data_IF_714531633516
#
_entry.id   IF_714531633516
#
_cell.length_a   1.000
_cell.length_b   1.000
_cell.length_c   1.000
_cell.angle_alpha   90.00
_cell.angle_beta   90.00
_cell.angle_gamma   90.00
#
_symmetry.space_group_name_H-M   'P 1'
#
loop_
_entity.id
_entity.type
_entity.pdbx_description
1 polymer ?
#
# COMPACT_ATOMS: atom_id res chain seq x y z
N UNK A 1 -69.68 -14.24 16.58
CA UNK A 1 -68.68 -14.02 17.66
C UNK A 1 -68.16 -12.97 17.42
N UNK A 2 -68.79 -11.52 17.41
CA UNK A 2 -68.62 -10.57 18.75
C UNK A 2 -67.22 -9.60 18.65
N UNK A 3 -67.20 -8.91 17.96
CA UNK A 3 -67.43 -7.45 19.20
C UNK A 3 -65.62 -7.28 19.26
N UNK A 4 -65.69 -5.69 18.76
CA UNK A 4 -66.20 -4.04 19.34
C UNK A 4 -65.26 -3.21 18.77
N UNK A 5 -65.55 -1.86 17.81
CA UNK A 5 -66.10 -0.92 18.09
C UNK A 5 -65.05 0.06 18.19
N UNK A 6 -64.75 1.53 18.37
CA UNK A 6 -66.00 2.37 17.96
C UNK A 6 -65.30 3.59 17.16
N UNK A 7 -66.20 4.42 16.60
CA UNK A 7 -65.86 5.63 15.82
C UNK A 7 -65.60 7.35 16.43
N UNK A 8 -65.23 7.75 16.29
CA UNK A 8 -65.33 9.01 16.41
C UNK A 8 -64.17 10.42 15.69
N UNK A 9 -63.98 10.94 14.74
CA UNK A 9 -64.49 12.89 14.26
C UNK A 9 -63.90 13.57 15.76
N UNK A 10 -63.13 14.44 14.97
CA UNK A 10 -63.33 15.77 15.27
C UNK A 10 -62.22 16.70 14.17
N UNK A 11 -63.09 17.43 13.67
CA UNK A 11 -62.90 18.55 12.55
C UNK A 11 -61.65 20.19 12.88
N UNK A 12 -61.42 21.31 12.19
CA UNK A 12 -60.76 21.59 12.59
C UNK A 12 -59.94 22.45 13.47
N UNK A 13 -58.85 23.09 12.83
CA UNK A 13 -58.32 24.71 11.88
C UNK A 13 -57.16 25.17 12.19
N UNK A 14 -57.00 25.84 11.11
CA UNK A 14 -56.16 26.80 10.94
C UNK A 14 -54.49 26.58 10.88
N UNK A 15 -52.88 27.24 11.19
CA UNK A 15 -53.75 28.50 10.37
C UNK A 15 -51.87 28.40 9.85
N UNK A 16 -51.48 28.92 8.31
CA UNK A 16 -49.80 29.65 8.08
C UNK A 16 -49.08 30.87 9.03
N UNK A 17 -48.10 30.10 9.47
CA UNK A 17 -47.20 31.35 9.87
C UNK A 17 -46.38 30.96 9.20
N UNK A 18 -45.62 31.58 8.32
CA UNK A 18 -44.20 31.33 7.99
C UNK A 18 -43.30 32.80 9.25
N UNK A 19 -42.17 32.42 9.74
CA UNK A 19 -40.83 33.30 9.71
C UNK A 19 -40.46 32.43 10.95
N UNK A 20 -39.00 33.35 11.75
CA UNK A 20 -38.00 33.35 11.25
C UNK A 20 -36.77 32.12 11.34
N UNK A 21 -36.07 31.63 10.87
CA UNK A 21 -34.86 30.60 11.13
C UNK A 21 -34.57 30.99 12.62
N UNK A 22 -34.28 29.47 13.11
CA UNK A 22 -33.58 29.71 14.38
C UNK A 22 -32.54 28.66 14.37
N UNK A 23 -31.47 28.84 14.45
CA UNK A 23 -29.91 28.17 14.88
C UNK A 23 -30.29 26.92 15.88
N UNK A 24 -30.07 25.72 14.67
CA UNK A 24 -30.52 24.28 15.76
C UNK A 24 -29.03 24.60 16.26
N UNK A 25 -28.56 24.06 17.61
CA UNK A 25 -27.56 23.96 18.23
C UNK A 25 -27.88 22.57 18.71
N UNK A 26 -26.50 21.79 18.05
CA UNK A 26 -26.66 20.29 18.17
C UNK A 26 -27.06 20.13 19.60
N UNK A 27 -27.79 19.10 20.10
CA UNK A 27 -28.14 18.54 21.17
C UNK A 27 -27.32 16.86 20.74
N UNK A 28 -26.54 16.65 21.79
CA UNK A 28 -26.13 15.49 21.72
C UNK A 28 -27.53 14.07 21.59
N UNK A 29 -26.94 13.36 20.46
CA UNK A 29 -27.69 12.47 20.02
C UNK A 29 -26.80 10.81 20.55
N UNK A 30 -27.66 9.96 21.08
CA UNK A 30 -27.03 9.15 22.10
C UNK A 30 -26.64 7.60 21.21
N UNK A 31 -25.43 7.04 21.90
CA UNK A 31 -24.83 5.57 21.57
C UNK A 31 -26.03 4.72 21.20
N UNK A 32 -26.24 4.39 19.95
CA UNK A 32 -27.03 3.13 19.65
C UNK A 32 -25.91 2.43 18.65
N UNK A 33 -25.16 1.19 18.83
CA UNK A 33 -24.58 0.23 18.03
C UNK A 33 -25.63 -0.65 17.62
N UNK A 34 -25.74 0.10 15.78
CA UNK A 34 -26.78 -0.93 14.67
C UNK A 34 -25.63 -0.91 13.69
N UNK A 35 -24.85 -1.93 13.20
CA UNK A 35 -23.84 -2.34 12.20
C UNK A 35 -24.24 -1.49 10.97
N UNK A 36 -23.35 -0.30 10.17
CA UNK A 36 -23.17 -0.15 9.62
C UNK A 36 -23.16 -1.11 7.88
N UNK A 37 -24.19 -1.38 7.16
CA UNK A 37 -24.31 -1.96 5.96
C UNK A 37 -23.98 -1.12 4.82
N UNK A 38 -22.63 -1.88 4.30
CA UNK A 38 -21.91 -1.73 3.14
C UNK A 38 -21.97 -2.81 2.44
N UNK A 39 -22.82 -2.47 1.20
CA UNK A 39 -23.53 -3.90 0.34
C UNK A 39 -23.06 -3.66 -1.15
N UNK A 40 -22.38 -4.01 -2.08
CA UNK A 40 -22.11 -3.73 -3.22
C UNK A 40 -22.78 -5.37 -4.05
N UNK A 41 -23.92 -4.64 -5.06
CA UNK A 41 -24.87 -5.70 -5.27
C UNK A 41 -24.63 -5.71 -7.01
N UNK A 42 -23.58 -4.39 -7.52
CA UNK A 42 -22.83 -4.65 -9.19
C UNK A 42 -21.81 -3.64 -9.06
N UNK A 43 -21.39 -3.10 -10.40
CA UNK A 43 -20.37 -2.30 -10.09
C UNK A 43 -21.72 -0.78 -10.44
N UNK A 44 -22.47 -1.02 -10.88
CA UNK A 44 -23.88 0.29 -10.76
C UNK A 44 -24.75 0.16 -9.94
N UNK A 45 -24.19 -0.51 -8.90
CA UNK A 45 -25.47 -0.44 -7.36
C UNK A 45 -24.91 -0.79 -6.37
N UNK A 46 -24.26 -0.02 -5.56
CA UNK A 46 -23.53 -0.08 -4.25
C UNK A 46 -24.73 0.66 -3.03
N UNK A 47 -25.02 -0.40 -2.10
CA UNK A 47 -25.66 0.36 -0.64
C UNK A 47 -24.58 0.34 0.21
N UNK A 48 -24.96 1.50 1.07
CA UNK A 48 -24.36 2.03 2.01
C UNK A 48 -25.51 2.69 2.86
N UNK A 49 -25.67 2.28 4.22
CA UNK A 49 -26.16 3.06 5.22
C UNK A 49 -27.65 3.20 4.58
N UNK A 50 -28.38 2.07 3.94
CA UNK A 50 -29.26 1.65 3.07
C UNK A 50 -29.39 3.55 2.26
N UNK A 51 -28.69 3.92 1.88
CA UNK A 51 -28.82 4.66 0.41
C UNK A 51 -27.93 3.92 -0.64
N UNK A 52 -28.61 3.67 -1.90
CA UNK A 52 -28.38 3.21 -3.31
C UNK A 52 -27.49 4.30 -4.21
N UNK A 53 -26.16 4.01 -4.51
CA UNK A 53 -25.42 4.64 -5.17
C UNK A 53 -25.41 3.64 -6.92
N UNK A 54 -25.69 4.48 -7.74
CA UNK A 54 -25.71 4.07 -9.11
C UNK A 54 -24.30 4.00 -9.98
N UNK A 55 -23.21 4.14 -9.21
CA UNK A 55 -21.96 4.13 -9.46
C UNK A 55 -20.83 4.28 -8.25
N UNK A 56 -19.57 3.67 -8.73
CA UNK A 56 -18.51 3.99 -8.01
C UNK A 56 -18.44 5.19 -7.65
N UNK A 57 -18.63 6.71 -8.76
CA UNK A 57 -18.32 7.61 -8.53
C UNK A 57 -19.21 8.54 -7.62
N UNK A 58 -20.46 8.08 -7.96
CA UNK A 58 -21.36 8.76 -7.27
C UNK A 58 -21.49 8.29 -6.04
N UNK A 59 -21.02 7.40 -5.37
CA UNK A 59 -20.63 6.90 -3.95
C UNK A 59 -19.31 7.64 -3.57
N UNK A 60 -18.35 8.31 -3.77
CA UNK A 60 -17.03 8.71 -3.55
C UNK A 60 -17.63 10.40 -3.87
N UNK A 61 -18.41 10.83 -4.30
CA UNK A 61 -18.99 12.39 -4.58
C UNK A 61 -20.22 12.64 -3.50
N UNK A 62 -20.66 11.48 -2.87
CA UNK A 62 -21.45 11.46 -2.46
C UNK A 62 -21.45 12.30 -0.82
N UNK A 63 -20.12 12.23 -0.44
CA UNK A 63 -19.69 12.94 1.21
C UNK A 63 -19.98 11.20 1.70
N UNK A 64 -19.95 10.32 1.45
CA UNK A 64 -20.19 9.09 2.77
C UNK A 64 -19.43 8.76 2.94
N UNK A 65 -17.92 9.02 2.30
CA UNK A 65 -16.55 8.93 3.22
C UNK A 65 -16.12 10.28 4.19
N UNK A 66 -16.55 11.05 4.00
CA UNK A 66 -15.94 12.06 4.19
C UNK A 66 -16.67 12.47 6.19
N UNK A 67 -17.68 11.46 6.74
CA UNK A 67 -17.36 11.66 8.61
C UNK A 67 -16.34 10.25 8.95
N UNK A 68 -16.14 10.54 10.37
CA UNK A 68 -14.77 9.87 10.80
C UNK A 68 -15.17 8.46 10.94
N UNK A 69 -16.24 7.88 10.44
CA UNK A 69 -16.62 6.43 10.78
C UNK A 69 -16.02 5.43 9.17
N UNK A 70 -16.23 6.35 8.28
CA UNK A 70 -16.14 5.75 6.83
C UNK A 70 -15.11 5.67 5.73
N UNK A 71 -14.08 6.65 6.15
CA UNK A 71 -12.70 6.78 5.38
C UNK A 71 -11.56 5.63 5.46
N UNK A 72 -12.06 5.67 4.09
CA UNK A 72 -10.66 4.64 3.39
C UNK A 72 -10.24 5.22 2.27
N UNK A 73 -10.44 6.49 1.65
CA UNK A 73 -9.45 6.82 0.52
C UNK A 73 -8.69 8.92 1.17
N UNK A 74 -7.73 8.63 0.61
CA UNK A 74 -6.53 9.85 0.88
C UNK A 74 -7.22 10.76 0.01
N UNK A 75 -8.15 12.37 0.18
CA UNK A 75 -7.87 13.47 -0.57
C UNK A 75 -7.49 13.74 -1.58
N UNK A 76 -7.88 13.94 -2.50
CA UNK A 76 -7.29 15.03 -3.94
C UNK A 76 -6.65 16.07 -3.46
N UNK A 77 -4.52 15.42 -3.40
CA UNK A 77 -4.33 17.34 -2.77
C UNK A 77 -4.66 18.30 -4.34
N UNK A 78 -5.55 19.44 -3.76
CA UNK A 78 -5.45 20.56 -4.19
C UNK A 78 -4.92 21.32 -3.69
N UNK A 79 -3.83 21.87 -4.79
CA UNK A 79 -2.48 22.54 -4.38
C UNK A 79 -2.45 23.29 -3.31
N UNK A 80 -1.95 23.70 -2.18
CA UNK A 80 -1.53 24.87 -1.62
C UNK A 80 -0.47 25.26 -1.14
N UNK A 81 -0.11 26.41 -1.41
CA UNK A 81 1.36 27.24 -1.12
C UNK A 81 2.12 27.02 -0.11
N UNK A 82 3.40 26.83 -0.79
CA UNK A 82 4.80 27.15 0.41
C UNK A 82 4.69 28.00 1.75
N UNK A 83 4.66 28.07 2.33
CA UNK A 83 4.48 28.44 3.94
C UNK A 83 5.14 27.57 5.01
N UNK A 84 6.64 27.72 4.96
CA UNK A 84 7.04 26.75 6.11
C UNK A 84 6.90 27.52 7.70
N UNK A 85 5.51 26.66 8.52
CA UNK A 85 5.48 27.31 9.72
C UNK A 85 5.30 25.73 10.36
N UNK A 86 6.88 25.52 11.19
CA UNK A 86 7.20 24.85 11.89
C UNK A 86 5.98 25.25 13.21
N UNK A 87 5.00 24.32 13.26
CA UNK A 87 4.12 24.06 14.70
C UNK A 87 4.25 22.40 14.62
N UNK A 88 4.37 21.94 16.22
CA UNK A 88 4.38 20.91 16.48
C UNK A 88 3.56 20.36 17.12
N UNK A 89 2.47 19.79 16.35
CA UNK A 89 1.53 18.89 16.05
C UNK A 89 1.54 17.30 15.68
N UNK A 90 1.15 16.33 16.80
CA UNK A 90 1.38 14.78 16.66
C UNK A 90 1.50 14.36 15.37
N UNK A 91 2.84 13.73 14.85
CA UNK A 91 3.02 12.89 13.78
C UNK A 91 2.14 12.08 13.45
N UNK A 92 0.96 11.57 13.95
CA UNK A 92 -0.05 10.82 13.71
C UNK A 92 -0.79 11.09 12.46
N UNK A 93 -0.67 11.84 11.84
CA UNK A 93 -1.61 11.50 10.28
C UNK A 93 -1.48 10.58 9.26
N UNK A 94 -1.97 9.82 8.55
CA UNK A 94 -1.89 9.06 7.18
C UNK A 94 -1.28 9.75 6.39
N UNK A 95 -1.64 10.91 6.65
CA UNK A 95 -1.03 11.96 4.91
C UNK A 95 -0.52 12.72 5.34
N UNK A 96 0.50 12.55 6.32
CA UNK A 96 1.67 13.50 7.07
C UNK A 96 3.05 12.46 7.93
N UNK A 97 3.79 11.99 7.14
CA UNK A 97 5.48 11.49 8.39
C UNK A 97 5.74 12.87 8.24
N UNK A 98 6.61 13.01 9.47
CA UNK A 98 7.32 14.61 9.88
C UNK A 98 8.83 13.89 10.35
N UNK A 99 9.41 13.20 9.47
CA UNK A 99 10.55 12.66 9.87
C UNK A 99 11.27 14.17 10.30
N UNK A 100 11.87 13.80 11.56
CA UNK A 100 12.55 14.66 12.68
C UNK A 100 13.91 15.16 11.51
N UNK A 101 14.18 15.88 11.31
CA UNK A 101 15.95 16.66 10.86
C UNK A 101 17.26 15.29 11.58
N UNK A 102 16.63 14.81 13.11
CA UNK A 102 18.08 14.41 13.54
C UNK A 102 17.74 12.65 12.70
N UNK A 103 16.72 12.53 11.58
CA UNK A 103 16.99 10.96 10.85
C UNK A 103 16.94 11.28 9.35
N UNK A 104 17.11 12.69 9.24
CA UNK A 104 16.96 12.92 7.80
C UNK A 104 18.91 12.47 7.48
N UNK A 105 18.64 11.73 6.27
CA UNK A 105 19.89 10.70 5.75
C UNK A 105 21.49 12.26 5.87
N UNK A 106 22.50 11.69 6.62
CA UNK A 106 23.62 11.93 6.67
C UNK A 106 24.68 12.13 5.11
N UNK A 107 23.88 11.36 4.40
CA UNK A 107 24.56 11.70 2.75
C UNK A 107 23.05 11.85 2.13
N UNK A 108 23.70 12.36 0.84
CA UNK A 108 23.05 12.74 -0.02
C UNK A 108 21.85 11.59 -0.46
N UNK A 109 22.51 10.46 -0.82
CA UNK A 109 22.15 9.43 -1.54
C UNK A 109 22.43 8.28 -0.58
N UNK A 110 21.58 7.24 -0.18
CA UNK A 110 21.98 5.70 0.22
C UNK A 110 21.75 4.79 -1.19
N UNK A 111 22.94 3.76 -1.60
CA UNK A 111 23.07 3.34 -2.88
C UNK A 111 23.27 2.03 -2.30
N UNK A 112 21.89 1.49 -2.72
CA UNK A 112 21.97 0.03 -2.68
C UNK A 112 21.85 -0.80 -3.68
N UNK A 113 23.36 -1.72 -3.42
CA UNK A 113 23.72 -2.73 -4.50
C UNK A 113 22.52 -3.93 -4.33
N UNK A 114 21.77 -4.13 -5.68
CA UNK A 114 20.62 -5.20 -5.86
C UNK A 114 21.11 -6.31 -6.58
N UNK A 115 21.20 -7.89 -6.20
CA UNK A 115 21.32 -9.14 -7.22
C UNK A 115 19.67 -9.75 -7.19
N UNK A 116 19.65 -10.10 -8.26
CA UNK A 116 18.28 -10.40 -8.42
C UNK A 116 18.76 -12.07 -9.26
N UNK A 117 18.05 -12.68 -8.40
CA UNK A 117 18.01 -14.38 -8.36
C UNK A 117 16.90 -14.84 -9.21
N UNK A 118 16.86 -15.29 -10.32
CA UNK A 118 15.85 -15.60 -11.20
C UNK A 118 16.09 -17.56 -10.84
N UNK A 119 14.61 -17.46 -10.78
CA UNK A 119 14.51 -19.44 -10.42
C UNK A 119 13.56 -19.53 -11.53
N UNK A 120 13.75 -20.39 -12.16
CA UNK A 120 12.98 -21.44 -13.04
C UNK A 120 12.76 -22.60 -12.43
N UNK A 121 11.48 -22.98 -12.79
CA UNK A 121 11.18 -24.34 -13.19
C UNK A 121 11.88 -25.70 -13.63
N UNK A 122 12.12 -26.52 -13.81
CA UNK A 122 13.18 -27.24 -14.74
C UNK A 122 11.76 -27.48 -16.35
N UNK A 123 10.96 -27.14 -16.29
CA UNK A 123 9.92 -26.72 -17.44
C UNK A 123 10.06 -25.41 -18.02
N UNK A 124 10.82 -24.56 -17.62
CA UNK A 124 10.86 -23.24 -18.01
C UNK A 124 10.39 -22.20 -17.94
N UNK A 125 9.32 -22.62 -16.71
CA UNK A 125 8.48 -21.47 -16.09
C UNK A 125 8.78 -20.79 -14.75
N UNK A 126 8.93 -19.37 -15.10
CA UNK A 126 9.72 -18.67 -14.43
C UNK A 126 10.84 -17.67 -14.47
N UNK A 127 10.73 -17.98 -16.16
CA UNK A 127 11.85 -17.15 -16.62
C UNK A 127 11.67 -15.52 -17.09
N UNK A 128 12.53 -14.86 -16.64
CA UNK A 128 12.40 -13.28 -16.12
C UNK A 128 13.25 -12.61 -17.41
N UNK A 129 12.97 -12.07 -18.43
CA UNK A 129 14.13 -12.01 -19.46
C UNK A 129 15.55 -10.61 -18.95
N UNK A 130 16.11 -10.37 -18.81
CA UNK A 130 17.23 -9.09 -18.46
C UNK A 130 16.75 -7.73 -18.80
N UNK A 131 15.31 -7.52 -19.56
CA UNK A 131 14.62 -6.20 -19.47
C UNK A 131 13.85 -6.03 -18.55
N UNK A 132 13.57 -7.16 -17.95
CA UNK A 132 12.41 -6.82 -17.44
C UNK A 132 13.10 -6.46 -15.65
N UNK A 133 14.21 -6.86 -15.85
CA UNK A 133 15.21 -6.66 -14.47
C UNK A 133 15.96 -5.15 -14.64
N UNK A 134 16.19 -4.62 -16.04
CA UNK A 134 16.46 -3.59 -15.87
C UNK A 134 15.80 -2.22 -15.77
N UNK A 135 13.97 -2.98 -16.14
CA UNK A 135 13.07 -2.03 -15.76
C UNK A 135 12.55 -1.95 -14.70
N UNK A 136 12.90 -3.04 -13.46
CA UNK A 136 12.42 -2.67 -12.13
C UNK A 136 13.33 -2.07 -11.27
N UNK A 137 14.54 -2.17 -11.84
CA UNK A 137 15.84 -1.43 -11.15
C UNK A 137 15.31 0.20 -11.54
N UNK A 138 14.95 0.49 -12.80
CA UNK A 138 14.21 1.99 -12.76
C UNK A 138 13.07 2.27 -12.46
N UNK A 139 12.73 1.53 -12.06
CA UNK A 139 10.95 1.36 -11.53
C UNK A 139 11.59 1.83 -10.17
N UNK A 140 11.89 1.32 -8.81
CA UNK A 140 12.60 1.22 -7.98
C UNK A 140 13.33 2.92 -7.88
N UNK A 141 14.07 2.93 -8.65
CA UNK A 141 14.34 4.19 -8.74
C UNK A 141 13.63 5.27 -9.12
N UNK A 142 12.70 4.84 -9.68
CA UNK A 142 11.53 6.09 -10.23
C UNK A 142 10.44 6.33 -9.18
N UNK A 143 10.69 5.62 -8.19
CA UNK A 143 9.56 5.19 -6.63
C UNK A 143 10.15 5.99 -5.98
N UNK A 144 11.61 5.70 -4.98
CA UNK A 144 12.16 5.95 -4.18
C UNK A 144 12.53 6.57 -4.36
N UNK A 145 12.91 7.72 -5.72
CA UNK A 145 13.18 8.70 -5.74
C UNK A 145 12.40 10.05 -6.18
N UNK A 146 10.66 9.54 -6.37
CA UNK A 146 9.73 10.54 -6.65
C UNK A 146 10.24 11.07 -7.75
N UNK A 147 11.02 10.35 -9.10
CA UNK A 147 11.57 11.27 -9.93
C UNK A 147 9.87 11.54 -10.75
N UNK A 148 10.08 12.72 -11.20
CA UNK A 148 9.20 13.75 -12.06
C UNK A 148 8.76 13.61 -13.23
N UNK A 149 7.35 13.13 -13.39
CA UNK A 149 6.92 12.68 -15.01
C UNK A 149 7.11 11.07 -15.19
N UNK A 150 7.58 10.43 -13.89
CA UNK A 150 7.49 8.94 -13.78
C UNK A 150 6.38 8.83 -12.54
N UNK A 151 5.35 7.13 -12.80
CA UNK A 151 4.84 7.26 -12.26
C UNK A 151 4.82 6.86 -10.36
N UNK A 152 6.30 7.18 -9.94
CA UNK A 152 6.76 6.92 -8.68
C UNK A 152 6.38 8.92 -8.32
N UNK A 153 6.39 10.20 -9.10
CA UNK A 153 6.03 10.96 -8.94
C UNK A 153 5.16 11.42 -7.91
N UNK A 154 4.28 10.73 -7.38
CA UNK A 154 2.90 11.13 -6.47
C UNK A 154 4.24 10.78 -5.09
N UNK A 155 5.43 10.04 -5.01
CA UNK A 155 5.46 9.73 -3.73
C UNK A 155 6.68 10.70 -3.20
N UNK A 156 7.15 10.16 -1.95
CA UNK A 156 8.61 10.85 -1.45
C UNK A 156 9.37 10.51 -1.85
N UNK A 157 10.57 11.55 -2.52
CA UNK A 157 11.72 11.50 -2.24
C UNK A 157 12.64 10.73 -1.18
N UNK A 158 12.90 9.55 -0.83
CA UNK A 158 13.03 8.70 -0.34
C UNK A 158 15.07 8.95 -0.21
N UNK A 159 15.75 9.46 -0.86
CA UNK A 159 16.88 9.50 -1.75
C UNK A 159 17.95 8.24 -1.61
N UNK A 160 17.10 7.07 -2.10
CA UNK A 160 17.58 5.62 -2.13
C UNK A 160 17.58 5.72 -3.25
N UNK A 161 19.04 5.00 -4.00
CA UNK A 161 19.27 4.81 -5.54
C UNK A 161 19.55 3.07 -5.31
N UNK A 162 18.68 2.22 -6.52
CA UNK A 162 18.86 0.89 -6.61
C UNK A 162 19.88 0.82 -8.02
N UNK A 163 20.94 -0.19 -7.55
CA UNK A 163 21.56 -0.26 -8.75
C UNK A 163 21.90 -1.92 -9.15
N UNK A 164 22.15 -2.28 -10.34
CA UNK A 164 22.52 -3.97 -9.77
C UNK A 164 23.94 -4.33 -9.65
N UNK A 165 24.63 -4.97 -8.99
CA UNK A 165 25.67 -5.49 -8.29
C UNK A 165 26.62 -5.40 -9.48
N UNK A 166 27.45 -4.81 -9.66
CA UNK A 166 28.61 -5.20 -10.39
C UNK A 166 29.69 -5.83 -10.35
N UNK A 167 29.91 -6.35 -8.69
CA UNK A 167 30.96 -7.15 -8.42
C UNK A 167 30.10 -8.05 -7.54
N UNK A 168 30.47 -9.54 -7.82
CA UNK A 168 29.79 -10.25 -6.99
C UNK A 168 30.56 -10.61 -5.51
N UNK A 169 29.98 -11.73 -4.35
CA UNK A 169 30.16 -11.84 -2.74
C UNK A 169 32.40 -12.04 -2.93
N UNK A 170 32.91 -12.77 -4.26
CA UNK A 170 34.13 -12.74 -4.19
C UNK A 170 34.81 -12.04 -4.73
N UNK A 171 34.69 -10.58 -5.27
CA UNK A 171 35.28 -9.47 -6.07
C UNK A 171 35.23 -9.85 -7.46
N UNK A 172 34.29 -10.80 -8.16
CA UNK A 172 34.57 -10.94 -9.67
C UNK A 172 33.70 -9.73 -10.40
N UNK A 173 33.62 -9.25 -11.54
CA UNK A 173 32.61 -9.01 -12.08
C UNK A 173 31.38 -9.54 -12.39
N UNK A 174 30.20 -8.82 -12.58
CA UNK A 174 28.92 -9.54 -12.57
C UNK A 174 27.93 -8.95 -13.30
N UNK A 175 26.70 -9.12 -13.75
CA UNK A 175 25.45 -8.22 -14.43
C UNK A 175 24.50 -8.20 -13.00
N UNK A 176 25.17 -8.81 -11.56
CA UNK A 176 23.57 -8.99 -10.33
C UNK A 176 22.50 -9.46 -10.63
N UNK A 177 22.42 -10.50 -11.87
CA UNK A 177 21.77 -11.04 -12.30
C UNK A 177 21.90 -13.00 -12.13
N UNK A 178 21.69 -13.09 -11.69
CA UNK A 178 21.64 -14.87 -11.29
C UNK A 178 20.31 -15.49 -11.66
N UNK A 179 20.83 -16.94 -12.22
CA UNK A 179 19.82 -17.57 -12.79
C UNK A 179 20.34 -19.18 -12.56
N UNK A 180 18.72 -19.67 -12.58
CA UNK A 180 19.13 -21.20 -11.32
C UNK A 180 17.67 -22.11 -11.86
N UNK A 181 18.02 -23.35 -12.03
CA UNK A 181 16.51 -23.91 -12.75
C UNK A 181 16.70 -25.04 -11.56
N UNK A 182 15.53 -25.07 -10.89
CA UNK A 182 15.15 -26.12 -9.92
C UNK A 182 13.56 -26.07 -9.11
N UNK A 183 12.77 -26.90 -10.04
CA UNK A 183 11.38 -26.87 -9.69
C UNK A 183 10.89 -26.85 -7.72
N UNK A 184 11.38 -27.41 -7.74
CA UNK A 184 11.43 -26.98 -5.88
C UNK A 184 11.45 -25.66 -4.98
N UNK A 185 12.58 -24.89 -5.53
CA UNK A 185 13.32 -23.44 -5.46
C UNK A 185 11.94 -22.77 -6.18
N UNK A 186 11.79 -22.93 -7.68
CA UNK A 186 10.58 -22.28 -8.18
C UNK A 186 9.81 -22.32 -7.29
N UNK A 187 8.95 -23.13 -6.70
CA UNK A 187 8.20 -23.44 -6.19
C UNK A 187 7.58 -22.62 -4.29
N UNK A 188 8.78 -22.08 -4.31
CA UNK A 188 8.92 -21.33 -3.28
C UNK A 188 9.32 -22.16 -1.97
N UNK A 189 10.03 -23.91 -2.36
CA UNK A 189 10.24 -24.82 -1.60
C UNK A 189 11.64 -24.43 -1.22
N UNK A 190 12.23 -25.19 -0.19
CA UNK A 190 13.86 -25.55 0.30
C UNK A 190 13.79 -24.01 0.66
N UNK A 191 15.30 -24.27 1.17
CA UNK A 191 16.08 -23.39 1.62
C UNK A 191 16.77 -22.79 0.61
N UNK A 192 16.08 -22.38 -0.33
CA UNK A 192 17.45 -21.95 -1.43
C UNK A 192 18.00 -20.44 -1.24
N UNK A 193 17.41 -20.08 -0.48
CA UNK A 193 18.20 -18.60 0.72
C UNK A 193 19.38 -19.01 1.17
N UNK A 194 19.51 -20.22 1.81
CA UNK A 194 21.09 -20.30 2.35
C UNK A 194 21.72 -20.91 1.35
N UNK A 195 21.30 -21.18 -0.14
CA UNK A 195 22.36 -21.18 -1.29
C UNK A 195 23.02 -20.22 -1.98
N UNK A 196 22.22 -19.60 -2.20
CA UNK A 196 21.93 -18.41 -3.22
C UNK A 196 22.11 -17.11 -2.84
N UNK A 197 21.85 -16.95 -1.88
CA UNK A 197 22.11 -15.74 -1.36
C UNK A 197 23.45 -14.43 -1.45
N UNK A 198 23.35 -13.97 -1.81
CA UNK A 198 24.83 -12.92 -1.76
C UNK A 198 25.07 -12.62 -0.29
N UNK A 199 25.73 -11.81 0.39
CA UNK A 199 25.79 -11.30 1.69
C UNK A 199 25.09 -10.40 1.89
N UNK A 200 24.25 -10.66 2.82
CA UNK A 200 23.37 -9.77 3.00
C UNK A 200 23.33 -8.53 3.52
N UNK A 201 24.45 -8.12 4.47
CA UNK A 201 25.00 -6.83 4.99
C UNK A 201 25.58 -5.94 3.51
N UNK A 202 25.73 -6.42 2.51
CA UNK A 202 26.19 -5.98 1.32
C UNK A 202 24.80 -5.56 0.27
N UNK A 203 24.32 -6.91 -0.33
CA UNK A 203 23.49 -6.62 -1.03
C UNK A 203 21.97 -6.98 -0.76
N UNK A 204 21.07 -6.33 -1.07
CA UNK A 204 19.48 -6.79 -1.54
C UNK A 204 19.44 -7.81 -2.24
N UNK A 205 19.26 -8.91 -1.50
CA UNK A 205 18.61 -9.76 -2.07
C UNK A 205 17.44 -10.15 -3.31
N UNK A 206 17.11 -9.78 -4.02
CA UNK A 206 16.00 -10.26 -4.96
C UNK A 206 15.68 -11.44 -5.47
N UNK A 207 14.39 -12.61 -4.99
CA UNK A 207 13.97 -13.69 -5.62
C UNK A 207 13.45 -13.84 -6.96
N UNK A 208 12.88 -14.38 -7.69
CA UNK A 208 11.58 -14.46 -8.48
C UNK A 208 11.52 -15.80 -8.69
N UNK A 209 10.40 -16.02 -8.55
CA UNK A 209 9.93 -17.81 -8.06
C UNK A 209 8.29 -17.36 -7.95
N UNK A 210 7.18 -18.88 -7.96
CA UNK A 210 5.93 -18.78 -7.81
C UNK A 210 5.32 -17.98 -6.25
N UNK A 211 6.17 -17.15 -5.62
CA UNK A 211 5.57 -15.92 -4.62
C UNK A 211 4.99 -17.10 -3.38
N UNK A 212 5.13 -18.76 -3.40
CA UNK A 212 4.47 -19.76 -2.28
C UNK A 212 2.92 -19.13 -2.80
N UNK A 213 2.18 -18.62 -3.79
CA UNK A 213 0.89 -18.13 -4.03
C UNK A 213 0.63 -16.86 -3.76
N UNK A 214 1.86 -16.06 -3.31
CA UNK A 214 1.34 -14.70 -3.29
C UNK A 214 1.88 -13.57 -4.25
N UNK A 215 1.95 -12.48 -4.48
CA UNK A 215 2.81 -11.58 -5.63
C UNK A 215 3.73 -11.34 -5.08
N UNK A 216 4.49 -11.23 -3.73
CA UNK A 216 5.69 -11.14 -3.21
C UNK A 216 5.13 -10.68 -1.96
N UNK A 217 6.71 -11.65 -1.12
CA UNK A 217 6.92 -10.93 0.30
C UNK A 217 8.06 -10.68 1.01
N UNK A 218 8.42 -10.19 2.16
CA UNK A 218 9.78 -10.20 2.87
C UNK A 218 9.24 -11.19 4.03
N UNK A 219 9.95 -12.08 4.66
CA UNK A 219 9.83 -13.08 5.46
C UNK A 219 9.60 -12.40 7.04
N UNK A 220 10.43 -11.07 7.27
CA UNK A 220 10.14 -10.39 8.47
C UNK A 220 10.64 -9.23 8.11
N UNK A 221 9.81 -7.74 8.94
CA UNK A 221 10.99 -6.87 8.93
C UNK A 221 12.26 -6.78 10.17
N UNK A 222 12.70 -5.70 9.20
CA UNK A 222 14.26 -5.21 9.72
C UNK A 222 13.98 -5.47 11.50
N UNK A 223 13.16 -5.14 11.83
CA UNK A 223 12.83 -4.26 13.37
C UNK A 223 12.84 -6.11 14.34
N UNK A 224 12.55 -7.20 13.61
CA UNK A 224 12.10 -8.22 14.04
C UNK A 224 13.68 -8.86 14.35
N UNK A 225 14.57 -8.17 14.00
CA UNK A 225 16.12 -8.87 14.02
C UNK A 225 16.70 -9.83 12.59
N UNK A 226 15.76 -9.90 11.79
CA UNK A 226 16.10 -10.35 10.79
C UNK A 226 17.08 -10.17 9.33
N UNK A 227 17.75 -9.07 9.33
CA UNK A 227 18.65 -8.01 9.09
C UNK A 227 19.86 -8.76 9.36
N UNK A 228 20.54 -8.88 8.01
CA UNK A 228 21.89 -9.65 8.08
C UNK A 228 21.92 -11.01 7.79
N UNK A 229 20.53 -11.72 8.03
CA UNK A 229 20.44 -13.29 8.13
C UNK A 229 20.22 -13.52 6.78
N UNK A 230 20.69 -14.65 5.93
CA UNK A 230 20.36 -15.22 4.72
C UNK A 230 18.85 -15.41 4.51
N UNK A 231 17.87 -15.44 5.67
CA UNK A 231 16.62 -15.00 5.41
C UNK A 231 15.97 -13.33 5.55
N UNK A 232 16.99 -12.33 5.42
CA UNK A 232 16.64 -11.06 5.00
C UNK A 232 16.76 -11.33 3.48
N UNK A 233 15.51 -11.03 2.78
CA UNK A 233 15.20 -11.31 1.29
C UNK A 233 13.92 -11.23 0.96
N UNK A 234 13.56 -10.42 -0.46
CA UNK A 234 13.10 -9.92 -1.40
C UNK A 234 12.29 -11.03 -1.88
N UNK A 235 10.96 -11.70 -1.93
CA UNK A 235 10.81 -12.86 -3.03
C UNK A 235 9.72 -12.32 -3.29
N UNK A 236 9.57 -12.50 -5.05
CA UNK A 236 8.80 -11.81 -5.83
C UNK A 236 8.12 -12.87 -6.97
N UNK A 237 6.71 -13.31 -7.31
CA UNK A 237 6.49 -13.72 -8.48
C UNK A 237 6.71 -13.14 -9.83
N UNK A 238 7.46 -14.12 -10.21
CA UNK A 238 7.89 -13.91 -11.74
C UNK A 238 7.02 -13.33 -12.64
N UNK A 239 5.95 -13.46 -12.48
CA UNK A 239 4.99 -12.80 -13.46
C UNK A 239 4.38 -11.56 -13.17
N UNK A 240 4.75 -11.14 -12.09
CA UNK A 240 4.65 -9.38 -12.04
C UNK A 240 5.87 -8.56 -11.90
N UNK A 241 6.77 -9.31 -11.90
CA UNK A 241 8.30 -8.43 -11.99
C UNK A 241 8.55 -7.90 -13.02
N UNK A 242 8.83 -6.53 -12.90
CA UNK A 242 9.32 -5.79 -14.08
C UNK A 242 8.51 -4.81 -14.41
N UNK A 243 7.94 -3.89 -15.82
CA UNK A 243 7.34 -3.49 -16.29
C UNK A 243 6.88 -4.49 -17.17
N UNK A 244 5.34 -3.97 -17.69
CA UNK A 244 4.96 -5.32 -18.91
C UNK A 244 5.09 -6.76 -18.24
N UNK A 245 4.92 -6.62 -17.08
CA UNK A 245 5.13 -8.23 -16.84
C UNK A 245 3.62 -8.90 -16.86
N UNK A 246 3.57 -10.13 -17.60
CA UNK A 246 2.91 -10.98 -17.86
C UNK A 246 1.07 -10.93 -16.97
N UNK A 247 1.50 -10.69 -15.54
CA UNK A 247 -0.16 -10.48 -14.50
C UNK A 247 -0.42 -9.59 -14.49
N UNK A 248 -1.33 -9.16 -15.38
CA UNK A 248 -2.24 -7.84 -15.03
C UNK A 248 -3.73 -8.56 -13.26
N UNK A 249 -3.69 -7.14 -13.04
CA UNK A 249 -2.95 -5.49 -12.76
C UNK A 249 -1.97 -5.55 -12.59
N UNK A 250 -1.01 -6.10 -11.59
CA UNK A 250 0.21 -6.50 -11.70
C UNK A 250 1.25 -6.50 -11.93
N UNK A 251 1.76 -5.87 -13.13
CA UNK A 251 2.36 -5.52 -14.49
C UNK A 251 3.11 -4.26 -14.36
N UNK A 252 3.31 -3.52 -13.15
CA UNK A 252 4.03 -1.84 -13.39
C UNK A 252 5.32 -1.87 -12.54
N UNK A 253 5.59 -3.37 -11.85
CA UNK A 253 6.52 -3.86 -11.23
C UNK A 253 6.65 -2.97 -9.73
N UNK A 254 4.98 -2.39 -8.94
CA UNK A 254 5.24 -2.04 -8.35
C UNK A 254 4.94 -3.19 -6.50
N UNK A 255 4.87 -4.20 -6.98
CA UNK A 255 4.70 -5.30 -6.28
C UNK A 255 6.37 -5.29 -5.60
N UNK A 256 7.26 -5.40 -6.63
CA UNK A 256 8.61 -5.14 -5.78
C UNK A 256 8.82 -3.85 -5.08
N UNK A 257 8.00 -2.50 -5.41
CA UNK A 257 8.54 -1.63 -4.88
C UNK A 257 7.70 -1.55 -3.08
N UNK A 258 6.22 -2.53 -2.79
CA UNK A 258 6.16 -2.28 -2.09
C UNK A 258 6.94 -3.61 -1.01
N UNK A 259 7.33 -4.94 -1.61
CA UNK A 259 8.26 -6.09 -0.84
C UNK A 259 9.40 -4.96 -0.19
N UNK A 260 10.14 -3.75 -1.24
CA UNK A 260 11.23 -3.41 -0.45
C UNK A 260 10.94 -2.23 0.23
N UNK A 261 9.47 -1.47 0.37
CA UNK A 261 9.26 -0.90 1.64
C UNK A 261 9.26 -2.25 2.69
N UNK A 262 8.66 -2.84 2.77
CA UNK A 262 8.85 -3.87 3.91
C UNK A 262 10.38 -4.30 4.28
N UNK A 263 10.90 -4.95 3.75
CA UNK A 263 12.44 -4.88 3.47
C UNK A 263 13.38 -3.53 4.23
N UNK A 264 13.06 -2.48 3.82
CA UNK A 264 13.57 -1.11 4.48
C UNK A 264 12.52 -0.89 5.67
N UNK A 265 11.72 -1.78 6.13
CA UNK A 265 11.18 -1.64 7.55
C UNK A 265 9.68 -0.91 7.89
N UNK A 266 9.36 -0.60 6.60
CA UNK A 266 7.44 0.17 6.30
C UNK A 266 6.71 -1.02 6.99
N UNK A 267 5.46 -0.80 7.67
CA UNK A 267 4.47 -1.80 7.61
C UNK A 267 3.23 -1.84 6.54
N UNK A 268 2.56 -2.37 6.39
CA UNK A 268 1.42 -1.80 5.63
C UNK A 268 0.91 -0.62 6.22
N UNK A 269 0.01 0.04 5.37
CA UNK A 269 -0.46 1.01 5.96
C UNK A 269 -1.46 1.30 6.97
N UNK A 270 -2.41 0.04 6.75
CA UNK A 270 -4.11 -0.29 7.64
C UNK A 270 -3.26 -1.41 8.32
N UNK A 271 -1.95 -1.76 8.80
CA UNK A 271 -1.59 -2.05 9.74
C UNK A 271 -1.89 -1.47 11.02
N UNK A 272 -2.31 -1.83 12.26
CA UNK A 272 -3.10 -1.25 13.71
C UNK A 272 -4.43 -1.14 13.20
N UNK A 273 -5.20 -1.04 12.40
CA UNK A 273 -6.34 -0.40 12.43
C UNK A 273 -6.63 1.36 12.41
N UNK A 274 -7.78 1.31 12.93
CA UNK A 274 -8.39 2.94 12.64
C UNK A 274 -8.59 2.65 14.56
N UNK A 275 -8.23 1.80 15.75
CA UNK A 275 -8.88 2.17 16.91
C UNK A 275 -7.02 2.42 17.72
N UNK A 276 -5.98 2.61 16.55
CA UNK A 276 -4.86 2.87 17.13
C UNK A 276 -3.78 4.40 16.80
N UNK A 277 -4.43 5.38 17.74
CA UNK A 277 -4.22 7.23 17.16
C UNK A 277 -2.19 6.50 17.08
N UNK A 278 -1.97 6.38 15.46
CA UNK A 278 -1.11 6.72 15.14
C UNK A 278 0.12 6.19 15.49
N UNK A 279 0.44 5.21 14.21
CA UNK A 279 1.84 4.24 13.85
C UNK A 279 3.14 5.53 13.86
N UNK A 280 3.94 5.65 14.40
CA UNK A 280 5.12 6.27 14.51
C UNK A 280 5.78 5.16 12.86
N UNK A 281 6.14 5.90 12.29
CA UNK A 281 6.98 5.67 11.48
C UNK A 281 8.50 6.04 11.66
N UNK A 282 9.33 5.00 11.97
CA UNK A 282 10.38 5.61 13.04
C UNK A 282 11.52 6.03 11.57
#
# INVERSE_FOLDING_TARGET
MLTTSIAAVLTLTGLAAMGPGQQIDPQPKPDTDTASSFVVISDTEIIADGVTYHSWQELAESGYHHNDETRCATDSFVGADHAWVARGGADCSSSRTTIRPEYDPSVEKYRIPVVVHIIESNSGTGSVPDSRVYSQIEILNEDFQAIAGSNGAPGTDAQIEFYLATEDPNGNPTTGITRSTNTTWFNDGGAYYNTLAWDTDRYLNIYTNSGGGALGYVPALPQSGIAGSNSDRVVILYSTFGRNAPYSPFNLGRTVTHEVGHYLGLEHTFSGGCSDAGHVVP
#
